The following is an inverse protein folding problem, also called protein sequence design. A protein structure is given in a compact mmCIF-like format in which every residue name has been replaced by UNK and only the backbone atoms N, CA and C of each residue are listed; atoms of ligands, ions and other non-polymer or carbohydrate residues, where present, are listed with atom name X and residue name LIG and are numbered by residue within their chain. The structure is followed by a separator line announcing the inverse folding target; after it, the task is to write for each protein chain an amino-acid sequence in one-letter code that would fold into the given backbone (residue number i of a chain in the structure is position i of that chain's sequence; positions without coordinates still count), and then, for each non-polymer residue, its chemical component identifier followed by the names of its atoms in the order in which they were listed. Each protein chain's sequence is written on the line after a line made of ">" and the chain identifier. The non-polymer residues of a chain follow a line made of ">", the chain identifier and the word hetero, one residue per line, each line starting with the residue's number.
data_IF_515972270152
#
_entry.id   IF_515972270152
#
_cell.length_a   1.000
_cell.length_b   1.000
_cell.length_c   1.000
_cell.angle_alpha   90.00
_cell.angle_beta   90.00
_cell.angle_gamma   90.00
#
_symmetry.space_group_name_H-M   'P 1'
#
loop_
_entity.id
_entity.type
_entity.pdbx_description
1 polymer ?
#
# COMPACT_ATOMS: atom_id res chain seq x y z
N UNK A 1 -10.03 -0.96 4.79
CA UNK A 1 -10.54 -0.14 5.61
C UNK A 1 -9.25 1.47 5.54
N UNK A 2 -8.04 0.40 5.80
CA UNK A 2 -6.69 1.89 6.06
C UNK A 2 -5.99 2.16 4.78
N UNK A 3 -6.01 1.54 3.35
CA UNK A 3 -5.00 1.22 2.04
C UNK A 3 -6.46 2.42 1.30
N UNK A 4 -7.47 2.67 1.83
CA UNK A 4 -8.27 3.80 0.93
C UNK A 4 -8.53 4.85 1.54
N UNK A 5 -8.38 5.08 3.22
CA UNK A 5 -8.14 6.32 3.57
C UNK A 5 -6.56 7.02 3.06
N UNK A 6 -5.62 5.98 2.89
CA UNK A 6 -4.07 6.44 2.57
C UNK A 6 -3.81 6.86 1.50
N UNK A 7 -5.01 6.45 0.54
CA UNK A 7 -4.73 6.75 -0.95
C UNK A 7 -5.50 7.93 -0.78
N UNK A 8 -6.50 7.98 -0.69
CA UNK A 8 -7.55 9.27 -0.30
C UNK A 8 -6.64 10.12 0.15
N UNK A 9 -5.89 10.77 1.19
CA UNK A 9 -5.26 11.30 1.50
C UNK A 9 -3.96 11.53 1.01
N UNK A 10 -3.21 10.51 0.46
CA UNK A 10 -2.05 11.00 -0.72
C UNK A 10 -2.42 11.86 -1.65
N UNK A 11 -3.59 11.38 -2.40
CA UNK A 11 -3.93 12.08 -3.26
C UNK A 11 -4.29 13.72 -3.20
N UNK A 12 -5.14 13.97 -1.87
CA UNK A 12 -5.26 15.23 -1.38
C UNK A 12 -4.17 15.96 -1.18
N UNK A 13 -3.18 15.76 -0.74
CA UNK A 13 -1.59 16.17 -0.18
C UNK A 13 -0.61 16.27 -1.60
N UNK A 14 -1.35 15.29 -2.58
CA UNK A 14 -0.35 15.54 -4.02
C UNK A 14 -1.61 16.17 -4.84
N UNK A 15 -2.30 17.01 -4.57
CA UNK A 15 -3.66 17.76 -4.51
C UNK A 15 -2.76 19.30 -4.80
N UNK A 16 -2.24 19.34 -3.75
CA UNK A 16 -1.68 20.78 -2.51
C UNK A 16 -0.12 20.96 -3.16
N UNK A 17 0.75 19.78 -2.84
CA UNK A 17 2.34 20.03 -3.15
C UNK A 17 2.27 18.77 -4.09
N UNK A 18 2.67 18.53 -5.44
CA UNK A 18 3.75 17.94 -6.19
C UNK A 18 4.60 16.99 -5.82
N UNK A 19 5.30 17.69 -4.40
CA UNK A 19 6.25 17.31 -3.30
C UNK A 19 6.08 16.46 -2.85
N UNK A 20 4.19 16.20 -2.29
CA UNK A 20 4.30 15.03 -1.64
C UNK A 20 4.01 13.27 -2.53
N UNK A 21 3.92 13.66 -3.56
CA UNK A 21 3.80 12.41 -4.49
C UNK A 21 4.74 11.31 -3.88
N UNK A 22 5.89 11.48 -3.16
CA UNK A 22 7.12 10.45 -2.99
C UNK A 22 6.65 9.80 -1.83
N UNK A 23 6.21 10.77 -0.74
CA UNK A 23 5.68 10.51 0.48
C UNK A 23 4.29 9.49 0.75
N UNK A 24 3.44 10.10 -0.17
CA UNK A 24 1.60 9.69 -0.06
C UNK A 24 2.15 8.08 -1.19
N UNK A 25 2.89 8.09 -2.10
CA UNK A 25 3.55 6.64 -2.38
C UNK A 25 4.27 6.38 -1.87
N UNK A 26 4.89 6.07 -0.79
CA UNK A 26 5.94 5.51 0.44
C UNK A 26 4.56 4.80 1.50
N UNK A 27 3.82 5.77 2.26
CA UNK A 27 3.02 5.51 3.07
C UNK A 27 1.80 4.82 2.56
N UNK A 28 1.57 4.59 1.34
CA UNK A 28 0.68 3.38 0.38
C UNK A 28 1.11 2.17 0.18
N UNK A 29 2.95 2.06 0.30
CA UNK A 29 3.45 0.97 -0.30
C UNK A 29 3.81 0.18 1.36
N UNK A 30 4.03 0.79 2.65
CA UNK A 30 3.75 -0.06 4.15
C UNK A 30 2.75 -0.96 3.85
N UNK A 31 1.43 -0.55 3.92
CA UNK A 31 0.46 -2.06 4.34
C UNK A 31 0.33 -3.17 3.16
N UNK A 32 0.94 -2.53 1.82
CA UNK A 32 1.11 -3.11 0.59
C UNK A 32 2.07 -4.34 0.85
N UNK A 33 2.75 -4.23 1.50
CA UNK A 33 3.98 -5.43 2.00
C UNK A 33 4.01 -5.99 2.64
N UNK A 34 2.84 -5.52 3.89
CA UNK A 34 2.00 -7.10 4.65
C UNK A 34 1.38 -8.20 3.85
N UNK A 35 0.69 -6.89 2.73
CA UNK A 35 -0.33 -7.91 1.89
C UNK A 35 0.17 -9.10 1.44
N UNK A 36 1.17 -8.65 0.76
CA UNK A 36 2.08 -9.59 -0.27
C UNK A 36 2.65 -10.59 0.33
N UNK A 37 3.35 -10.47 1.58
CA UNK A 37 3.86 -11.24 2.18
C UNK A 37 2.81 -12.55 3.05
N UNK A 38 1.60 -11.87 3.06
CA UNK A 38 0.43 -12.60 3.53
C UNK A 38 -0.15 -13.84 2.37
N UNK A 39 0.10 -13.19 1.26
CA UNK A 39 0.12 -13.54 -0.08
C UNK A 39 0.69 -14.37 -0.24
N UNK A 40 2.40 -14.30 -0.36
CA UNK A 40 3.64 -15.49 -0.58
C UNK A 40 2.99 -16.72 0.00
N UNK A 41 2.79 -16.37 1.56
CA UNK A 41 2.40 -16.93 2.65
C UNK A 41 1.44 -18.28 2.27
N UNK A 42 -0.02 -17.67 1.59
CA UNK A 42 -0.91 -18.23 1.29
C UNK A 42 -1.14 -19.18 -0.16
N UNK A 43 -0.13 -18.43 -1.16
CA UNK A 43 0.39 -19.42 -2.36
C UNK A 43 1.59 -20.49 -2.08
N UNK A 44 1.98 -20.33 -0.84
CA UNK A 44 2.76 -21.60 -0.50
C UNK A 44 1.98 -22.69 -0.65
N UNK A 45 0.77 -22.66 0.75
CA UNK A 45 0.09 -23.38 1.21
C UNK A 45 -0.85 -24.20 0.38
N UNK A 46 -0.83 -23.03 -0.79
CA UNK A 46 -2.71 -23.72 -1.82
C UNK A 46 -1.35 -24.62 -2.67
N UNK A 47 -0.24 -24.09 -3.25
CA UNK A 47 0.52 -24.85 -4.04
C UNK A 47 1.45 -26.09 -4.24
N UNK A 48 2.15 -25.77 -2.80
CA UNK A 48 3.50 -26.29 -2.97
C UNK A 48 3.24 -27.91 -1.08
N UNK A 49 2.25 -26.74 -0.49
CA UNK A 49 1.97 -28.31 0.38
C UNK A 49 0.54 -29.09 -0.21
#
# INVERSE_FOLDING_TARGET
>A
MGEQAIGAAAVGALAEDEKFFGKGLLMTVIPESIAIFGLVVALILLFVF
#
